data_IF_595859323614
#
_entry.id   IF_595859323614
#
_cell.length_a   1.000
_cell.length_b   1.000
_cell.length_c   1.000
_cell.angle_alpha   90.00
_cell.angle_beta   90.00
_cell.angle_gamma   90.00
#
_symmetry.space_group_name_H-M   'P 1'
#
loop_
_entity.id
_entity.type
_entity.pdbx_description
1 polymer ?
#
# COMPACT_ATOMS: atom_id res chain seq x y z
N UNK A 1 -19.09 -20.16 26.40
CA UNK A 1 -20.03 -19.08 25.66
C UNK A 1 -19.47 -17.56 25.77
N UNK A 2 -19.38 -17.01 27.09
CA UNK A 2 -19.37 -15.07 26.68
C UNK A 2 -17.89 -15.01 26.59
N UNK A 3 -17.30 -15.58 26.74
CA UNK A 3 -15.55 -15.82 26.91
C UNK A 3 -15.90 -16.08 25.37
N UNK A 4 -15.35 -16.85 24.22
CA UNK A 4 -15.63 -17.06 22.81
C UNK A 4 -16.36 -16.39 22.32
N UNK A 5 -17.16 -15.87 22.84
CA UNK A 5 -17.65 -14.34 22.24
C UNK A 5 -17.02 -13.16 22.22
N UNK A 6 -16.22 -13.00 23.11
CA UNK A 6 -15.39 -11.68 23.25
C UNK A 6 -14.21 -12.19 22.42
N UNK A 7 -13.66 -13.08 22.65
CA UNK A 7 -12.42 -13.63 21.55
C UNK A 7 -12.85 -13.01 20.20
N UNK A 8 -13.96 -13.78 19.84
CA UNK A 8 -14.39 -13.71 18.52
C UNK A 8 -14.36 -12.06 18.07
N UNK A 9 -15.17 -11.84 18.76
CA UNK A 9 -15.69 -10.17 18.64
C UNK A 9 -13.64 -8.96 18.55
N UNK A 10 -13.33 -9.46 19.15
CA UNK A 10 -11.82 -8.84 19.48
C UNK A 10 -11.13 -9.76 18.14
N UNK A 11 -10.68 -10.61 17.32
CA UNK A 11 -10.40 -11.34 16.57
C UNK A 11 -10.42 -10.51 15.42
N UNK A 12 -12.27 -10.47 15.04
CA UNK A 12 -12.77 -9.82 13.84
C UNK A 12 -12.70 -8.08 14.23
N UNK A 13 -12.32 -7.59 14.95
CA UNK A 13 -12.12 -6.23 15.10
C UNK A 13 -10.67 -5.89 14.48
N UNK A 14 -9.44 -6.66 14.89
CA UNK A 14 -8.45 -6.93 14.33
C UNK A 14 -8.33 -7.21 13.07
N UNK A 15 -8.89 -8.23 12.53
CA UNK A 15 -8.94 -8.50 11.20
C UNK A 15 -9.23 -7.11 10.08
N UNK A 16 -10.33 -6.78 10.67
CA UNK A 16 -11.69 -5.48 9.77
C UNK A 16 -9.71 -3.98 10.27
N UNK A 17 -9.51 -4.22 11.44
CA UNK A 17 -8.21 -3.18 11.46
C UNK A 17 -7.59 -3.61 10.18
N UNK A 18 -6.87 -4.38 9.96
CA UNK A 18 -5.64 -4.99 8.82
C UNK A 18 -6.01 -5.03 7.56
N UNK A 19 -7.36 -4.86 7.58
CA UNK A 19 -8.18 -5.01 6.27
C UNK A 19 -8.01 -3.70 5.49
N UNK A 20 -8.27 -3.06 6.48
CA UNK A 20 -8.43 -1.15 6.01
C UNK A 20 -6.81 -1.14 5.65
N UNK A 21 -5.73 -1.21 6.22
CA UNK A 21 -4.68 -0.74 6.53
C UNK A 21 -3.85 -1.38 5.27
N UNK A 22 -4.57 -2.48 4.44
CA UNK A 22 -4.18 -3.32 3.55
C UNK A 22 -4.68 -2.13 2.35
N UNK A 23 -5.61 -2.33 2.43
CA UNK A 23 -6.59 -1.07 1.16
C UNK A 23 -5.91 0.36 1.09
N UNK A 24 -5.52 0.68 2.55
CA UNK A 24 -4.85 1.82 2.33
C UNK A 24 -3.41 1.81 1.44
N UNK A 25 -2.65 0.89 1.83
CA UNK A 25 -1.16 0.36 1.18
C UNK A 25 -1.25 0.33 -0.20
N UNK A 26 -2.71 -0.59 -0.91
CA UNK A 26 -2.80 -0.42 -2.04
C UNK A 26 -3.05 0.69 -2.98
N UNK A 27 -3.91 1.46 -2.16
CA UNK A 27 -4.35 2.72 -2.71
C UNK A 27 -3.27 3.77 -2.73
N UNK A 28 -2.16 3.98 -2.05
CA UNK A 28 -0.88 4.26 -1.90
C UNK A 28 0.24 3.84 -3.00
N UNK A 29 0.09 2.46 -2.77
CA UNK A 29 1.06 1.66 -4.16
C UNK A 29 0.45 2.26 -5.93
N UNK A 30 -0.49 2.28 -6.07
CA UNK A 30 -1.45 2.92 -7.05
C UNK A 30 -1.36 4.54 -7.83
N UNK A 31 -1.21 5.25 -6.38
CA UNK A 31 -0.78 6.68 -6.89
C UNK A 31 0.82 6.86 -6.92
N UNK A 32 1.78 6.08 -6.47
CA UNK A 32 3.09 5.86 -6.29
C UNK A 32 3.16 5.52 -8.05
N UNK A 33 2.24 4.48 -8.39
CA UNK A 33 2.89 3.44 -9.57
C UNK A 33 2.61 5.12 -10.80
N UNK A 34 1.07 5.53 -10.75
CA UNK A 34 1.29 6.38 -11.65
C UNK A 34 2.12 7.58 -11.98
N UNK A 35 2.49 7.73 -10.54
CA UNK A 35 3.83 9.12 -10.26
C UNK A 35 4.84 8.75 -11.13
N UNK A 36 5.24 7.67 -10.50
CA UNK A 36 6.36 6.45 -11.61
C UNK A 36 6.14 7.14 -13.16
N UNK A 37 4.85 6.37 -13.59
CA UNK A 37 5.15 6.82 -14.89
C UNK A 37 4.94 8.05 -15.83
N UNK A 38 4.25 8.93 -14.76
CA UNK A 38 4.83 10.36 -14.93
C UNK A 38 6.06 11.15 -15.23
N UNK A 39 7.01 10.69 -14.36
CA UNK A 39 8.04 10.87 -13.99
C UNK A 39 9.34 10.19 -15.07
N UNK A 40 8.47 8.83 -15.61
CA UNK A 40 9.08 7.94 -16.23
C UNK A 40 8.98 8.53 -18.16
N UNK A 41 8.01 9.50 -18.23
CA UNK A 41 7.32 9.91 -19.55
C UNK A 41 8.57 11.33 -19.54
N UNK A 42 8.11 12.33 -18.22
CA UNK A 42 9.62 13.36 -18.53
C UNK A 42 10.64 13.19 -18.47
N UNK A 43 11.29 11.43 -18.11
CA UNK A 43 12.57 11.65 -18.30
C UNK A 43 12.83 11.17 -19.82
N UNK A 44 12.06 10.30 -20.55
CA UNK A 44 12.23 10.32 -21.94
C UNK A 44 12.04 11.47 -22.88
N UNK A 45 11.32 12.42 -22.59
CA UNK A 45 11.47 13.95 -23.07
C UNK A 45 12.61 14.44 -23.08
N UNK A 46 12.71 14.56 -21.79
CA UNK A 46 14.26 15.26 -20.98
C UNK A 46 15.24 14.69 -22.08
N UNK A 47 15.36 13.40 -22.41
CA UNK A 47 16.05 12.43 -23.14
C UNK A 47 16.34 12.81 -24.76
N UNK A 48 15.20 13.24 -25.06
CA UNK A 48 14.82 13.79 -26.59
C UNK A 48 15.76 15.23 -26.62
N UNK A 49 15.99 15.79 -25.79
CA UNK A 49 16.43 16.86 -26.18
C UNK A 49 18.05 17.30 -26.51
N UNK A 50 17.61 18.65 -26.99
CA UNK A 50 19.15 18.80 -27.86
C UNK A 50 20.18 19.25 -26.51
N UNK A 51 21.14 18.64 -26.74
CA UNK A 51 22.42 19.43 -25.75
C UNK A 51 22.12 21.16 -25.24
N UNK A 52 21.69 21.68 -26.20
CA UNK A 52 21.35 23.17 -25.90
C UNK A 52 19.97 23.49 -25.66
N UNK A 53 19.24 22.34 -25.58
CA UNK A 53 17.30 22.49 -25.58
C UNK A 53 17.15 23.43 -23.96
N UNK A 54 16.55 23.97 -24.23
CA UNK A 54 16.14 25.04 -22.84
C UNK A 54 14.85 24.36 -22.09
N UNK A 55 15.02 23.71 -20.71
CA UNK A 55 14.06 23.34 -19.70
C UNK A 55 13.85 24.86 -18.95
N UNK A 56 11.88 24.29 -18.36
CA UNK A 56 11.77 25.40 -17.50
C UNK A 56 10.55 24.54 -16.30
N UNK A 57 11.12 25.01 -15.32
CA UNK A 57 10.32 23.97 -14.17
C UNK A 57 9.51 25.83 -13.69
N UNK A 58 8.00 24.83 -13.85
CA UNK A 58 7.24 25.95 -13.18
C UNK A 58 7.31 25.86 -11.18
N UNK A 59 7.43 26.99 -10.93
CA UNK A 59 7.60 27.35 -9.28
C UNK A 59 6.34 28.45 -8.98
N UNK A 60 5.38 27.70 -8.29
CA UNK A 60 4.02 28.79 -7.79
C UNK A 60 3.44 29.80 -9.24
N UNK A 61 3.57 31.25 -9.75
CA UNK A 61 3.19 31.25 -10.73
C UNK A 61 4.36 31.59 -12.21
N UNK A 62 5.48 30.83 -12.13
CA UNK A 62 6.00 31.44 -12.51
C UNK A 62 7.03 30.21 -12.82
N UNK A 63 7.88 30.71 -14.54
CA UNK A 63 8.96 29.36 -14.71
C UNK A 63 10.37 29.72 -14.60
N UNK A 64 10.47 28.78 -13.82
CA UNK A 64 12.61 29.62 -13.94
C UNK A 64 13.54 28.36 -15.11
N UNK A 65 14.23 29.23 -15.84
CA UNK A 65 14.86 28.04 -16.16
C UNK A 65 15.92 27.33 -15.51
N UNK A 66 16.22 25.94 -15.91
CA UNK A 66 16.65 24.72 -15.53
C UNK A 66 18.20 24.23 -16.11
N UNK A 67 19.19 24.11 -15.85
CA UNK A 67 19.84 23.50 -16.82
C UNK A 67 19.02 21.85 -16.81
N UNK A 68 19.47 21.57 -18.32
CA UNK A 68 19.19 20.49 -18.80
C UNK A 68 19.61 19.44 -17.80
N UNK A 69 20.91 19.03 -17.79
CA UNK A 69 21.79 18.51 -16.88
C UNK A 69 21.07 17.81 -15.46
N UNK A 70 20.94 19.18 -14.90
CA UNK A 70 20.10 19.44 -13.43
C UNK A 70 18.76 18.99 -13.31
N UNK A 71 17.88 19.00 -14.82
CA UNK A 71 16.53 18.80 -14.58
C UNK A 71 16.69 16.77 -14.97
N UNK A 72 17.62 16.74 -15.51
CA UNK A 72 17.64 14.94 -15.52
C UNK A 72 18.07 14.09 -14.96
N UNK A 73 18.96 14.88 -13.78
CA UNK A 73 19.73 14.17 -12.42
C UNK A 73 18.30 14.09 -11.69
N UNK A 74 17.72 15.24 -11.57
CA UNK A 74 16.10 15.68 -10.61
C UNK A 74 15.36 14.44 -11.00
N UNK A 75 14.67 14.61 -11.98
CA UNK A 75 13.47 13.27 -12.64
C UNK A 75 14.23 12.07 -12.18
N UNK A 76 15.67 11.82 -12.53
CA UNK A 76 16.04 10.39 -12.36
C UNK A 76 15.82 9.84 -10.63
N UNK A 77 16.82 11.01 -9.55
CA UNK A 77 16.49 10.97 -8.52
C UNK A 77 15.40 10.65 -8.06
N UNK A 78 13.73 11.36 -8.28
CA UNK A 78 12.70 11.20 -8.11
C UNK A 78 12.84 9.34 -8.48
N UNK A 79 12.86 9.11 -9.39
CA UNK A 79 12.14 7.74 -10.04
C UNK A 79 13.02 6.95 -9.26
N UNK A 80 13.93 6.96 -8.83
CA UNK A 80 14.71 5.80 -7.68
C UNK A 80 13.99 5.95 -6.54
N UNK A 81 13.62 6.89 -5.92
CA UNK A 81 12.47 7.30 -4.55
C UNK A 81 11.67 6.86 -4.87
N UNK A 82 11.14 6.92 -5.60
CA UNK A 82 9.51 6.26 -6.15
C UNK A 82 9.38 4.92 -6.36
N UNK A 83 10.71 4.20 -6.97
CA UNK A 83 10.92 3.03 -7.07
C UNK A 83 11.23 2.38 -5.45
N UNK A 84 12.14 3.14 -4.64
CA UNK A 84 11.73 2.66 -3.09
C UNK A 84 10.70 2.71 -2.40
N UNK A 85 9.48 2.96 -2.88
CA UNK A 85 8.58 3.28 -2.22
C UNK A 85 7.54 2.19 -2.39
N UNK A 86 7.69 2.09 -3.96
CA UNK A 86 7.37 1.07 -4.50
C UNK A 86 7.60 -0.20 -3.63
N UNK A 87 8.60 -0.54 -3.76
CA UNK A 87 9.22 -1.64 -3.31
C UNK A 87 8.81 -2.20 -1.47
N UNK A 88 8.86 -0.69 -0.94
CA UNK A 88 8.34 -0.86 0.74
C UNK A 88 6.37 -0.88 0.79
N UNK A 89 5.81 -0.29 -0.20
CA UNK A 89 4.33 -0.99 -0.43
C UNK A 89 3.95 -2.15 -0.85
N UNK A 90 5.25 -2.88 -1.28
CA UNK A 90 4.73 -4.38 -2.33
C UNK A 90 4.98 -5.24 -0.92
N UNK A 91 6.24 -4.69 0.05
CA UNK A 91 6.72 -5.40 1.12
C UNK A 91 5.42 -5.74 2.61
N UNK A 92 4.86 -4.12 2.34
CA UNK A 92 3.86 -4.13 3.02
C UNK A 92 2.57 -4.80 2.74
N UNK A 93 2.20 -4.50 1.78
CA UNK A 93 1.18 -5.51 1.32
C UNK A 93 1.04 -6.85 1.49
N UNK A 94 1.91 -7.13 1.25
CA UNK A 94 2.65 -8.98 1.43
C UNK A 94 2.02 -9.35 2.81
N UNK A 95 2.60 -8.78 3.73
CA UNK A 95 2.77 -9.10 5.61
C UNK A 95 1.64 -8.62 5.91
N UNK A 96 0.95 -7.41 5.02
CA UNK A 96 -0.64 -7.62 5.54
C UNK A 96 -1.65 -8.45 5.36
N UNK A 97 -1.56 -8.75 3.77
CA UNK A 97 -2.07 -9.95 3.23
C UNK A 97 -2.24 -11.58 4.27
N UNK A 98 -0.46 -11.61 4.54
CA UNK A 98 -0.05 -12.55 5.51
C UNK A 98 -0.96 -12.24 6.92
N UNK A 99 -1.07 -11.41 7.20
CA UNK A 99 -1.71 -11.32 8.14
C UNK A 99 -2.92 -11.59 8.38
N UNK A 100 -4.13 -10.68 7.45
CA UNK A 100 -5.18 -11.30 7.04
C UNK A 100 -5.50 -12.96 7.07
N UNK A 101 -4.65 -13.47 6.38
CA UNK A 101 -5.15 -15.05 6.14
C UNK A 101 -4.80 -15.54 7.44
N UNK A 102 -3.67 -15.18 8.51
CA UNK A 102 -3.71 -15.73 9.96
C UNK A 102 -4.83 -15.52 10.95
N UNK A 103 -5.55 -14.10 10.69
CA UNK A 103 -6.56 -13.58 11.83
C UNK A 103 -7.70 -14.79 10.94
N UNK A 104 -8.36 -14.93 9.76
CA UNK A 104 -9.29 -15.92 9.18
C UNK A 104 -9.15 -16.84 9.80
N UNK A 105 -7.98 -17.56 9.57
CA UNK A 105 -7.83 -18.49 10.34
C UNK A 105 -7.74 -19.13 11.82
N UNK A 106 -7.59 -17.53 12.62
CA UNK A 106 -7.92 -17.74 13.80
C UNK A 106 -9.96 -17.67 13.89
N UNK A 107 -10.44 -16.80 13.43
CA UNK A 107 -11.85 -16.69 13.39
C UNK A 107 -12.67 -18.06 13.19
N UNK A 108 -11.52 -18.84 11.80
CA UNK A 108 -12.69 -19.97 11.74
C UNK A 108 -12.41 -20.96 12.97
N UNK A 109 -11.22 -21.30 13.53
CA UNK A 109 -11.09 -22.10 14.49
C UNK A 109 -11.83 -21.47 15.75
N UNK A 110 -12.26 -20.17 16.08
CA UNK A 110 -13.20 -19.99 17.57
C UNK A 110 -14.38 -20.07 16.81
N UNK A 111 -15.15 -20.03 15.75
CA UNK A 111 -16.26 -20.01 15.41
C UNK A 111 -16.59 -21.30 15.58
N UNK A 112 -15.95 -23.02 15.03
CA UNK A 112 -15.58 -23.79 15.24
C UNK A 112 -16.07 -24.44 16.53
N UNK A 113 -15.39 -23.70 17.40
CA UNK A 113 -15.40 -24.13 18.59
C UNK A 113 -16.57 -23.62 19.74
N UNK A 114 -17.00 -22.44 18.89
CA UNK A 114 -18.35 -21.54 19.05
C UNK A 114 -19.64 -22.62 19.09
N UNK A 115 -19.70 -23.33 18.02
CA UNK A 115 -20.44 -23.80 17.34
C UNK A 115 -20.42 -25.21 18.65
N UNK A 116 -19.25 -26.02 18.23
CA UNK A 116 -19.33 -26.96 19.31
C UNK A 116 -19.68 -26.95 20.99
N UNK A 117 -19.14 -26.04 21.58
CA UNK A 117 -19.71 -25.36 22.68
C UNK A 117 -21.35 -25.45 22.64
N UNK A 118 -21.75 -24.64 21.35
CA UNK A 118 -23.51 -24.43 21.71
C UNK A 118 -23.92 -25.61 21.76
N UNK A 119 -23.80 -26.66 20.91
CA UNK A 119 -24.28 -28.06 20.09
C UNK A 119 -24.00 -29.04 21.60
N UNK A 120 -22.68 -28.84 22.48
CA UNK A 120 -22.58 -29.60 23.67
C UNK A 120 -24.10 -29.18 24.95
N UNK A 121 -23.90 -27.74 24.28
CA UNK A 121 -25.09 -27.55 25.95
C UNK A 121 -26.44 -27.47 25.30
N UNK A 122 -26.67 -27.52 24.00
CA UNK A 122 -28.38 -27.94 23.68
C UNK A 122 -28.62 -29.52 23.72
N UNK A 123 -26.94 -30.45 24.45
CA UNK A 123 -27.88 -31.42 24.30
C UNK A 123 -27.73 -32.34 25.75
N UNK A 124 -27.03 -31.21 26.71
CA UNK A 124 -26.94 -31.42 28.27
C UNK A 124 -27.85 -30.57 28.66
N UNK A 125 -29.32 -29.88 27.97
CA UNK A 125 -30.24 -29.14 28.69
C UNK A 125 -31.39 -29.80 27.62
#
# INVERSE_FOLDING_TARGET
MEEIQNKLQTELDKFKAVEKEYHKAISQRQVLDGQLHENLGVKQELELLKPDGEVYKLIGPVLVKQELIEAKQNVAKRIDYINGELKRMDEMISSLDAKQEQYKEKLNKLHMQFQQEQAKAAVKG
#
